data_IF_889963375327
#
_entry.id   IF_889963375327
#
_cell.length_a   1.000
_cell.length_b   1.000
_cell.length_c   1.000
_cell.angle_alpha   90.00
_cell.angle_beta   90.00
_cell.angle_gamma   90.00
#
_symmetry.space_group_name_H-M   'P 1'
#
loop_
_entity.id
_entity.type
_entity.pdbx_description
1 polymer ?
#
# COMPACT_ATOMS: atom_id res chain seq x y z
N UNK A 1 -16.54 5.79 -2.47
CA UNK A 1 -15.07 6.78 -3.23
C UNK A 1 -14.36 5.35 -2.42
N UNK A 2 -13.72 4.96 -3.98
CA UNK A 2 -12.95 3.90 -4.20
C UNK A 2 -11.17 4.68 -4.19
N UNK A 3 -10.34 4.10 -3.28
CA UNK A 3 -8.59 4.41 -3.30
C UNK A 3 -8.37 3.49 -4.09
N UNK A 4 -7.39 3.87 -4.64
CA UNK A 4 -6.73 2.85 -5.72
C UNK A 4 -5.52 2.49 -5.15
N UNK A 5 -4.57 1.86 -4.47
CA UNK A 5 -3.89 1.98 -3.95
C UNK A 5 -2.79 1.05 -4.53
N UNK A 6 -1.67 1.27 -4.81
CA UNK A 6 -0.26 0.57 -5.68
C UNK A 6 0.58 0.40 -4.30
N UNK A 7 1.10 -0.41 -3.96
CA UNK A 7 1.56 -1.02 -2.99
C UNK A 7 2.89 -1.21 -3.40
N UNK A 8 4.34 -0.57 -3.19
CA UNK A 8 5.75 -1.05 -3.39
C UNK A 8 6.58 -1.39 -1.77
N UNK A 9 7.15 -2.61 -2.24
CA UNK A 9 7.90 -3.11 -1.33
C UNK A 9 9.26 -2.74 -1.64
N UNK A 10 9.98 -1.90 -0.67
CA UNK A 10 11.24 -1.39 -0.37
C UNK A 10 12.26 -2.95 -0.50
N UNK A 11 13.21 -2.64 -1.13
CA UNK A 11 13.88 -3.68 -1.60
C UNK A 11 13.18 -5.00 -2.28
N UNK A 12 12.05 -5.17 -3.04
CA UNK A 12 11.35 -6.04 -3.77
C UNK A 12 10.86 -5.29 -4.71
N UNK A 13 11.10 -4.29 -5.77
CA UNK A 13 10.38 -4.18 -6.70
C UNK A 13 9.25 -4.85 -7.84
N UNK A 14 9.94 -6.05 -7.59
CA UNK A 14 8.62 -6.69 -8.75
C UNK A 14 7.51 -7.00 -7.50
N UNK A 15 7.94 -6.95 -6.34
CA UNK A 15 6.41 -7.21 -5.60
C UNK A 15 5.76 -6.12 -4.98
N UNK A 16 5.33 -5.72 -6.52
CA UNK A 16 3.97 -4.34 -6.05
C UNK A 16 2.55 -5.33 -6.00
N UNK A 17 1.87 -4.65 -5.78
CA UNK A 17 -0.13 -4.85 -5.93
C UNK A 17 -0.96 -3.78 -5.67
N UNK A 18 -1.68 -3.90 -6.87
CA UNK A 18 -2.45 -2.52 -6.77
C UNK A 18 -3.76 -3.34 -6.46
N UNK A 19 -4.34 -2.72 -5.07
CA UNK A 19 -5.60 -3.23 -4.59
C UNK A 19 -6.83 -1.72 -4.02
N UNK A 20 -7.81 -1.89 -4.58
CA UNK A 20 -8.87 -0.95 -4.42
C UNK A 20 -9.24 -1.19 -2.87
N UNK A 21 -9.70 -0.32 -1.97
CA UNK A 21 -9.98 -0.28 -0.42
C UNK A 21 -11.04 0.68 -0.61
N UNK A 22 -12.09 1.00 0.42
CA UNK A 22 -12.90 1.34 0.41
C UNK A 22 -11.98 2.59 1.47
N UNK A 23 -11.10 2.48 2.45
CA UNK A 23 -10.94 3.25 3.01
C UNK A 23 -9.07 3.27 3.07
N UNK A 24 -8.48 5.20 3.02
CA UNK A 24 -7.31 5.16 2.94
C UNK A 24 -6.35 4.11 3.87
N UNK A 25 -5.74 3.85 3.35
CA UNK A 25 -4.45 3.19 4.11
C UNK A 25 -3.60 3.77 5.14
N UNK A 26 -3.06 3.35 5.99
CA UNK A 26 -1.81 4.60 7.09
C UNK A 26 -0.94 4.02 7.45
N UNK A 27 0.31 5.10 7.44
CA UNK A 27 1.47 4.52 8.17
C UNK A 27 1.15 3.62 9.16
N UNK A 28 2.06 2.49 9.56
CA UNK A 28 1.83 1.56 10.22
C UNK A 28 0.77 0.59 10.22
N UNK A 29 0.02 0.42 9.35
CA UNK A 29 -1.21 -0.65 8.71
C UNK A 29 0.25 -1.58 8.48
N UNK A 30 -0.52 -3.20 8.50
CA UNK A 30 -0.32 -4.44 8.15
C UNK A 30 -0.83 -4.62 6.69
N UNK A 31 -0.07 -4.73 5.98
CA UNK A 31 -1.40 -5.35 4.75
C UNK A 31 -0.09 -6.24 4.22
N UNK A 32 -1.13 -7.81 3.68
CA UNK A 32 -1.08 -9.07 3.60
C UNK A 32 -0.65 -8.87 2.40
N UNK A 33 0.56 -9.55 1.45
CA UNK A 33 0.44 -9.65 -0.74
C UNK A 33 1.28 -10.70 -0.80
N UNK A 34 0.40 -11.39 -0.88
CA UNK A 34 0.42 -12.76 -1.37
C UNK A 34 0.39 -13.61 0.23
N UNK A 35 1.51 -14.03 0.35
CA UNK A 35 1.69 -15.03 1.47
C UNK A 35 2.43 -14.22 2.32
N UNK A 36 3.15 -12.85 2.21
CA UNK A 36 4.05 -12.51 2.94
C UNK A 36 3.41 -10.91 3.69
N UNK A 37 3.49 -10.84 4.95
CA UNK A 37 2.70 -9.42 5.85
C UNK A 37 4.16 -8.36 5.72
N UNK A 38 3.30 -6.96 5.08
CA UNK A 38 4.02 -5.90 5.07
C UNK A 38 3.67 -4.51 6.53
N UNK A 39 4.49 -3.60 6.33
CA UNK A 39 4.16 -2.65 7.32
C UNK A 39 4.09 -1.59 6.44
N UNK A 40 3.00 -0.57 6.31
CA UNK A 40 3.12 0.65 5.25
C UNK A 40 4.17 1.46 6.33
N UNK A 41 5.45 2.05 6.04
CA UNK A 41 6.02 3.16 5.65
C UNK A 41 5.83 4.28 5.32
N UNK A 42 4.84 4.55 4.06
CA UNK A 42 4.88 6.02 3.91
C UNK A 42 3.18 5.56 2.66
N UNK A 43 2.65 6.91 2.97
CA UNK A 43 1.57 7.06 1.90
C UNK A 43 1.47 8.29 1.29
N UNK A 44 1.72 7.99 -0.26
CA UNK A 44 1.75 9.62 -0.77
C UNK A 44 0.43 9.12 -2.09
N UNK A 45 -0.17 10.12 -1.74
CA UNK A 45 -1.29 10.67 -2.88
C UNK A 45 -0.39 10.69 -4.50
N UNK A 46 -0.77 10.04 -5.56
CA UNK A 46 -0.28 10.15 -6.82
C UNK A 46 -0.79 11.92 -7.81
N UNK A 47 -2.35 11.53 -7.87
CA UNK A 47 -3.03 12.36 -8.39
C UNK A 47 -4.25 12.99 -7.70
N UNK A 48 -4.41 14.06 -7.57
CA UNK A 48 -5.66 14.36 -7.16
C UNK A 48 -6.95 13.86 -7.45
N UNK A 49 -7.79 12.84 -6.29
CA UNK A 49 -9.33 12.41 -6.64
C UNK A 49 -10.09 13.10 -7.78
N UNK A 50 -10.44 11.86 -8.81
CA UNK A 50 -11.42 11.94 -9.76
C UNK A 50 -12.41 11.42 -9.81
N UNK A 51 -13.31 12.24 -9.35
CA UNK A 51 -14.67 11.34 -9.10
C UNK A 51 -14.88 10.69 -7.99
N UNK A 52 -15.20 9.71 -8.38
CA UNK A 52 -15.30 8.36 -7.14
C UNK A 52 -14.07 7.84 -6.72
N UNK A 53 -12.61 7.99 -7.38
CA UNK A 53 -11.49 7.31 -7.09
C UNK A 53 -10.53 8.47 -7.09
N UNK A 54 -10.10 7.93 -6.10
CA UNK A 54 -8.47 8.36 -5.41
C UNK A 54 -7.22 7.50 -5.86
N UNK A 55 -5.96 7.91 -6.40
CA UNK A 55 -5.02 7.45 -6.37
C UNK A 55 -3.97 7.01 -5.68
N UNK A 56 -3.56 6.21 -4.47
CA UNK A 56 -2.48 6.22 -3.65
C UNK A 56 -0.95 5.30 -3.64
N UNK A 57 -0.01 6.17 -3.75
CA UNK A 57 1.04 5.19 -3.54
C UNK A 57 1.63 5.01 -2.40
N UNK A 58 1.75 3.51 -2.09
CA UNK A 58 2.22 3.30 -0.56
C UNK A 58 3.45 2.67 -0.40
N UNK A 59 4.69 2.97 0.05
CA UNK A 59 5.49 2.13 0.04
C UNK A 59 5.45 1.24 1.70
N UNK A 60 5.80 -0.09 1.03
CA UNK A 60 6.04 -1.23 2.50
C UNK A 60 7.05 -1.40 2.34
N UNK A 61 7.24 -1.95 4.01
CA UNK A 61 9.09 -2.77 4.61
C UNK A 61 8.43 -4.19 4.62
N UNK A 62 8.59 -5.11 4.57
CA UNK A 62 8.77 -6.88 5.48
C UNK A 62 8.69 -6.23 6.46
N UNK A 63 7.45 -7.27 7.22
CA UNK A 63 7.56 -7.35 8.76
C UNK A 63 8.46 -8.42 8.94
N UNK A 64 9.88 -8.41 9.59
CA UNK A 64 10.29 -10.00 10.21
C UNK A 64 9.76 -9.93 11.24
N UNK A 65 9.55 -11.22 11.33
CA UNK A 65 8.78 -11.99 11.81
C UNK A 65 9.91 -12.33 12.65
N UNK A 66 10.23 -11.60 13.97
CA UNK A 66 11.37 -11.83 15.10
C UNK A 66 10.87 -13.25 15.49
N UNK A 67 11.40 -14.57 15.09
CA UNK A 67 11.32 -15.72 15.54
C UNK A 67 12.93 -16.16 15.95
#
# INVERSE_FOLDING_TARGET
>A
MIYKVSYVVVGKPHLGAIVNLDTPPRVGDRVQLGDELFEVTEVTDLIPPRGEFAYLHVTCRPVQDET
#
